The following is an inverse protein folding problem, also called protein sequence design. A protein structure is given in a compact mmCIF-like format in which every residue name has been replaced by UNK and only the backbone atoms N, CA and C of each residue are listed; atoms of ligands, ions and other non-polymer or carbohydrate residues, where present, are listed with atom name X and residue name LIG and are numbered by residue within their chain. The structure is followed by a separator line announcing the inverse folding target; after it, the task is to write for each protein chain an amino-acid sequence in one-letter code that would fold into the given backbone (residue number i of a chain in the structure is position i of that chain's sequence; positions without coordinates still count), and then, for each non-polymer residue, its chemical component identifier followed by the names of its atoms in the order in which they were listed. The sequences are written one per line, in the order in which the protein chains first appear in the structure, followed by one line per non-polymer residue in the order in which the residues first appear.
data_IF_751180991823
#
_entry.id   IF_751180991823
#
_cell.length_a   1.000
_cell.length_b   1.000
_cell.length_c   1.000
_cell.angle_alpha   90.00
_cell.angle_beta   90.00
_cell.angle_gamma   90.00
#
_symmetry.space_group_name_H-M   'P 1'
#
loop_
_entity.id
_entity.type
_entity.pdbx_description
1 polymer ?
#
# COMPACT_ATOMS: atom_id res chain seq x y z
N UNK A 1 -29.69 3.35 -29.64
CA UNK A 1 -31.10 3.46 -29.27
C UNK A 1 -31.30 2.32 -28.87
N UNK A 2 -31.47 2.11 -27.70
CA UNK A 2 -32.55 2.40 -26.33
C UNK A 2 -31.79 2.69 -25.28
N UNK A 3 -32.76 3.97 -24.63
CA UNK A 3 -31.91 4.72 -23.21
C UNK A 3 -32.91 4.15 -22.29
N UNK A 4 -32.48 3.34 -21.19
CA UNK A 4 -33.44 3.38 -19.77
C UNK A 4 -32.44 3.96 -18.89
N UNK A 5 -33.37 5.40 -18.70
CA UNK A 5 -32.28 6.43 -17.56
C UNK A 5 -33.53 5.82 -16.29
N UNK A 6 -33.31 5.89 -15.28
CA UNK A 6 -34.06 6.25 -13.83
C UNK A 6 -33.19 6.45 -12.51
N UNK A 7 -33.12 8.05 -12.54
CA UNK A 7 -32.87 8.39 -11.26
C UNK A 7 -32.15 8.28 -10.18
N UNK A 8 -30.74 9.08 -10.57
CA UNK A 8 -30.35 10.20 -9.57
C UNK A 8 -30.87 10.16 -8.02
N UNK A 9 -30.66 10.32 -7.28
CA UNK A 9 -31.54 10.32 -5.88
C UNK A 9 -29.72 11.40 -5.39
N UNK A 10 -30.77 12.18 -5.12
CA UNK A 10 -29.47 13.62 -4.13
C UNK A 10 -29.01 13.09 -3.23
N UNK A 11 -27.38 12.96 -2.44
CA UNK A 11 -26.99 12.51 -1.65
C UNK A 11 -26.11 14.31 -1.24
N UNK A 12 -27.38 15.47 -1.21
CA UNK A 12 -26.84 17.08 -0.65
C UNK A 12 -27.61 17.07 0.83
N UNK A 13 -27.28 16.56 1.74
CA UNK A 13 -27.91 17.04 3.00
C UNK A 13 -26.41 17.21 4.14
N UNK A 14 -25.94 17.77 4.01
CA UNK A 14 -24.78 18.24 5.07
C UNK A 14 -23.69 18.98 4.79
N UNK A 15 -24.84 20.51 3.86
CA UNK A 15 -23.63 21.76 3.74
C UNK A 15 -24.86 22.62 3.77
N UNK A 16 -25.28 23.06 4.89
CA UNK A 16 -25.71 24.38 5.45
C UNK A 16 -25.36 24.59 6.85
N UNK A 17 -25.04 25.52 7.22
CA UNK A 17 -24.99 26.48 8.61
C UNK A 17 -24.02 26.11 9.94
N UNK A 18 -22.97 27.15 9.21
CA UNK A 18 -22.34 27.93 10.25
C UNK A 18 -21.33 29.02 9.44
N UNK A 19 -21.79 29.51 9.12
CA UNK A 19 -21.27 30.73 9.48
C UNK A 19 -21.64 31.70 10.84
N UNK A 20 -20.21 31.14 11.55
CA UNK A 20 -20.05 32.15 12.65
C UNK A 20 -19.33 33.53 12.77
N UNK A 21 -19.48 33.79 13.19
CA UNK A 21 -18.88 35.44 13.01
C UNK A 21 -17.79 35.23 13.87
N UNK A 22 -17.06 36.67 13.28
CA UNK A 22 -15.60 36.65 14.25
C UNK A 22 -16.24 37.74 15.05
N UNK A 23 -16.72 37.27 16.83
CA UNK A 23 -17.09 38.25 18.17
C UNK A 23 -15.39 38.20 18.75
N UNK A 24 -15.00 39.43 18.31
CA UNK A 24 -14.29 39.73 19.62
C UNK A 24 -14.48 40.61 20.59
N UNK A 25 -15.15 39.26 22.12
CA UNK A 25 -14.63 40.11 23.16
C UNK A 25 -13.98 40.19 23.79
N UNK A 26 -13.53 41.75 24.12
CA UNK A 26 -12.17 41.87 25.04
C UNK A 26 -12.81 41.73 26.39
N UNK A 27 -12.48 41.00 27.36
CA UNK A 27 -13.10 40.34 28.99
C UNK A 27 -11.76 40.98 29.42
N UNK A 28 -11.59 42.62 30.00
CA UNK A 28 -10.79 42.90 31.15
C UNK A 28 -10.85 41.77 32.06
N UNK A 29 -9.57 41.54 32.64
CA UNK A 29 -9.43 40.96 33.87
C UNK A 29 -8.06 40.67 34.21
N UNK A 30 -8.11 41.32 36.05
CA UNK A 30 -6.99 42.02 36.07
C UNK A 30 -5.66 41.37 36.04
N UNK A 31 -4.38 41.79 36.41
CA UNK A 31 -2.86 41.31 35.70
C UNK A 31 -2.54 40.07 36.84
N UNK A 32 -3.26 40.60 38.36
CA UNK A 32 -2.86 39.72 39.40
C UNK A 32 -3.06 38.01 39.38
N UNK A 33 -3.92 38.04 38.40
CA UNK A 33 -4.48 36.75 38.19
C UNK A 33 -3.53 35.79 36.81
N UNK A 34 -3.07 36.62 36.07
CA UNK A 34 -2.10 36.01 34.74
C UNK A 34 -0.92 35.18 35.62
N UNK A 35 -0.45 35.93 36.39
CA UNK A 35 0.65 35.63 36.88
C UNK A 35 0.60 34.26 38.22
N UNK A 36 -0.20 33.83 38.61
CA UNK A 36 -0.96 32.87 39.06
C UNK A 36 -1.15 31.48 38.05
N UNK A 37 -1.75 31.88 36.79
CA UNK A 37 -2.24 30.74 35.52
C UNK A 37 -0.35 30.13 34.77
N UNK A 38 0.52 31.03 34.55
CA UNK A 38 1.70 31.10 34.37
C UNK A 38 2.48 30.21 35.38
N UNK A 39 2.23 30.69 36.31
CA UNK A 39 3.38 29.72 37.53
C UNK A 39 2.87 27.83 37.64
N UNK A 40 1.92 27.93 37.27
CA UNK A 40 0.93 26.55 37.19
C UNK A 40 1.58 25.33 36.02
N UNK A 41 1.62 26.25 34.96
CA UNK A 41 1.81 25.68 33.74
C UNK A 41 3.40 25.29 33.47
N UNK A 42 4.08 26.19 34.17
CA UNK A 42 5.57 25.97 33.96
C UNK A 42 6.15 24.84 34.76
N UNK A 43 5.33 23.82 35.34
CA UNK A 43 6.45 22.60 36.36
C UNK A 43 5.86 21.37 35.63
N UNK A 44 4.55 21.71 34.39
CA UNK A 44 4.44 20.42 33.51
C UNK A 44 5.55 20.10 32.55
N UNK A 45 6.88 20.23 32.98
CA UNK A 45 7.92 20.22 32.21
C UNK A 45 7.98 18.95 31.11
N UNK A 46 7.92 19.09 29.74
CA UNK A 46 8.04 18.38 28.46
C UNK A 46 9.36 17.70 28.63
N UNK A 47 8.94 16.57 29.80
CA UNK A 47 10.47 15.27 29.46
C UNK A 47 10.65 15.08 30.53
N UNK A 48 9.50 13.27 31.07
CA UNK A 48 10.50 12.22 31.88
C UNK A 48 9.51 11.13 31.78
N UNK A 49 9.79 10.22 31.01
CA UNK A 49 8.82 9.14 31.34
C UNK A 49 8.47 8.27 31.81
N UNK A 50 8.49 8.88 33.71
CA UNK A 50 8.19 8.31 34.64
C UNK A 50 7.01 9.21 35.24
N UNK A 51 6.33 10.26 34.89
CA UNK A 51 5.01 10.42 35.49
C UNK A 51 3.54 10.27 35.14
N UNK A 52 3.55 9.05 34.98
CA UNK A 52 2.34 8.29 34.79
C UNK A 52 1.65 7.99 36.01
N UNK A 53 1.75 7.89 37.18
CA UNK A 53 1.09 7.80 38.31
C UNK A 53 0.74 8.94 39.02
N UNK A 54 -0.61 9.46 38.89
CA UNK A 54 -0.80 11.05 39.51
C UNK A 54 -0.92 11.89 38.74
N UNK A 55 -0.87 11.79 37.36
CA UNK A 55 -0.98 13.16 36.06
C UNK A 55 -2.37 12.78 36.13
N UNK A 56 -3.13 11.99 36.12
CA UNK A 56 -4.74 12.08 35.69
C UNK A 56 -5.28 11.90 37.35
N UNK A 57 -5.25 12.26 38.05
CA UNK A 57 -6.06 12.44 39.64
C UNK A 57 -5.74 14.05 39.60
N UNK A 58 -4.19 15.08 39.59
CA UNK A 58 -3.91 16.36 38.86
C UNK A 58 -4.81 16.51 38.06
N UNK A 59 -5.13 16.40 37.05
CA UNK A 59 -5.80 16.45 35.55
C UNK A 59 -7.28 16.54 36.14
N UNK A 60 -7.97 15.36 36.85
CA UNK A 60 -9.18 15.07 37.22
C UNK A 60 -9.83 16.39 38.03
N UNK A 61 -9.01 16.62 39.19
CA UNK A 61 -9.07 17.86 39.61
C UNK A 61 -9.20 18.88 39.31
N UNK A 62 -8.54 19.50 37.96
CA UNK A 62 -8.44 20.82 37.34
C UNK A 62 -9.72 20.68 36.43
N UNK A 63 -9.84 19.48 35.89
CA UNK A 63 -11.82 19.45 35.29
C UNK A 63 -12.71 19.88 36.34
N UNK A 64 -13.11 19.23 37.89
CA UNK A 64 -13.70 19.32 38.76
C UNK A 64 -13.91 20.88 39.11
N UNK A 65 -12.77 21.61 39.12
CA UNK A 65 -12.73 22.64 40.11
C UNK A 65 -13.37 23.51 38.85
N UNK A 66 -13.84 23.06 37.52
CA UNK A 66 -14.50 23.98 36.22
C UNK A 66 -12.94 24.71 35.89
N UNK A 67 -11.81 24.70 36.06
CA UNK A 67 -10.45 26.01 35.33
C UNK A 67 -10.18 25.20 33.85
N UNK A 68 -10.56 24.11 33.54
CA UNK A 68 -10.29 23.93 32.19
C UNK A 68 -11.69 23.94 31.58
N UNK A 69 -11.24 24.67 29.81
CA UNK A 69 -11.89 24.81 29.01
C UNK A 69 -12.16 23.88 28.35
N UNK A 70 -10.87 22.76 27.58
CA UNK A 70 -10.61 22.01 27.11
C UNK A 70 -9.26 21.19 27.35
N UNK A 71 -9.83 19.68 27.52
CA UNK A 71 -8.43 19.13 28.06
C UNK A 71 -8.19 17.96 26.97
N UNK A 72 -7.06 17.86 26.62
CA UNK A 72 -6.43 16.99 25.20
C UNK A 72 -5.44 16.09 25.96
N UNK A 73 -6.29 14.95 26.23
CA UNK A 73 -5.19 13.54 26.58
C UNK A 73 -4.48 13.44 25.63
N UNK A 74 -3.27 12.60 26.58
CA UNK A 74 -2.36 11.93 26.25
C UNK A 74 -2.91 10.20 25.49
N UNK A 75 -1.73 9.85 24.65
CA UNK A 75 -2.92 8.67 23.95
C UNK A 75 -2.43 7.67 25.47
N UNK A 76 -1.31 7.72 26.02
CA UNK A 76 -1.24 6.88 27.04
C UNK A 76 -2.19 6.86 28.29
N UNK A 77 -3.04 8.07 28.63
CA UNK A 77 -3.60 8.33 29.65
C UNK A 77 -5.18 7.58 28.78
N UNK A 78 -5.65 7.99 27.55
CA UNK A 78 -6.67 7.02 27.07
C UNK A 78 -6.39 5.77 26.83
N UNK A 79 -5.08 4.63 26.63
CA UNK A 79 -4.93 3.69 27.21
C UNK A 79 -5.22 2.93 28.65
N UNK A 80 -4.95 3.81 29.89
CA UNK A 80 -5.46 3.62 30.55
C UNK A 80 -6.90 3.44 31.10
N UNK A 81 -7.62 4.59 30.25
CA UNK A 81 -9.08 5.00 30.44
C UNK A 81 -9.60 3.25 29.95
N UNK A 82 -9.20 2.94 28.48
CA UNK A 82 -9.10 1.56 27.77
C UNK A 82 -9.59 0.48 28.51
N UNK A 83 -8.49 0.46 29.31
CA UNK A 83 -7.72 -0.71 29.97
C UNK A 83 -9.02 -0.78 31.36
N UNK A 84 -9.49 0.38 32.07
CA UNK A 84 -10.27 0.51 32.84
C UNK A 84 -12.03 -0.25 32.66
N UNK A 85 -12.09 0.34 31.29
CA UNK A 85 -13.12 0.06 30.48
C UNK A 85 -13.37 -1.42 30.51
N UNK A 86 -12.01 -2.40 29.58
CA UNK A 86 -12.20 -3.02 29.44
C UNK A 86 -12.67 -3.82 31.11
N UNK A 87 -12.39 -3.97 32.07
CA UNK A 87 -12.36 -3.98 33.45
C UNK A 87 -13.76 -4.13 34.04
N UNK A 88 -14.15 -3.29 33.41
CA UNK A 88 -15.58 -3.16 33.71
C UNK A 88 -16.67 -4.07 33.06
N UNK A 89 -16.56 -4.15 31.65
CA UNK A 89 -17.30 -4.13 30.65
C UNK A 89 -16.95 -5.02 29.72
N UNK A 90 -15.72 -5.56 29.90
CA UNK A 90 -15.43 -6.44 28.85
C UNK A 90 -16.10 -7.47 28.34
N UNK A 91 -16.50 -8.42 29.44
CA UNK A 91 -17.94 -9.23 28.71
C UNK A 91 -18.78 -8.78 27.55
N UNK A 92 -19.18 -7.36 27.91
CA UNK A 92 -19.97 -6.92 27.09
C UNK A 92 -19.19 -6.86 25.42
N UNK A 93 -18.20 -5.79 25.83
CA UNK A 93 -17.34 -5.19 24.41
C UNK A 93 -16.50 -6.61 23.60
N UNK A 94 -16.37 -7.93 24.62
CA UNK A 94 -16.11 -9.24 23.58
C UNK A 94 -17.04 -9.93 22.97
N UNK A 95 -18.40 -9.54 23.35
CA UNK A 95 -19.98 -10.28 22.56
C UNK A 95 -19.97 -8.90 21.58
N UNK A 96 -19.60 -7.56 21.31
CA UNK A 96 -20.05 -6.75 20.28
C UNK A 96 -18.82 -6.85 19.43
N UNK A 97 -17.59 -6.79 19.86
CA UNK A 97 -16.49 -7.19 18.86
C UNK A 97 -15.80 -8.48 19.08
N UNK A 98 -16.09 -9.75 18.16
CA UNK A 98 -15.74 -10.88 18.85
C UNK A 98 -14.47 -11.02 18.08
N UNK A 99 -13.86 -9.93 17.67
CA UNK A 99 -12.62 -10.20 16.79
C UNK A 99 -11.49 -10.13 18.19
N UNK A 100 -11.64 -9.58 19.08
CA UNK A 100 -11.03 -9.37 20.53
C UNK A 100 -11.15 -11.05 21.18
N UNK A 101 -12.01 -11.68 21.04
CA UNK A 101 -11.72 -12.67 21.50
C UNK A 101 -10.48 -13.94 21.02
N UNK A 102 -10.05 -13.72 19.98
CA UNK A 102 -9.37 -14.19 19.02
C UNK A 102 -8.61 -15.55 20.23
N UNK A 103 -8.38 -16.70 20.50
CA UNK A 103 -7.97 -17.75 20.93
C UNK A 103 -6.43 -18.28 20.42
N UNK A 104 -6.19 -17.71 19.29
CA UNK A 104 -4.82 -16.84 18.26
C UNK A 104 -4.08 -16.50 19.61
N UNK A 105 -4.88 -15.51 20.37
CA UNK A 105 -3.71 -14.57 21.64
C UNK A 105 -3.96 -15.05 22.80
N UNK A 106 -3.37 -16.83 22.54
CA UNK A 106 -3.54 -17.46 24.05
C UNK A 106 -2.40 -17.41 24.72
N UNK A 107 -1.11 -16.94 23.84
CA UNK A 107 0.30 -17.23 24.53
C UNK A 107 0.15 -15.36 24.80
N UNK A 108 -0.31 -14.49 24.75
CA UNK A 108 -0.35 -12.83 25.27
C UNK A 108 -1.26 -13.40 26.42
N UNK A 109 -2.67 -13.37 26.59
CA UNK A 109 -3.66 -13.92 27.41
C UNK A 109 -2.99 -14.31 28.76
N UNK A 110 -2.00 -15.14 29.00
CA UNK A 110 -1.32 -16.14 30.15
C UNK A 110 -0.58 -15.18 30.21
N UNK A 111 -0.77 -13.52 30.01
CA UNK A 111 0.26 -12.73 30.85
C UNK A 111 -0.36 -11.54 31.21
N UNK A 112 -2.04 -11.52 31.35
CA UNK A 112 -2.88 -10.74 32.04
C UNK A 112 -3.05 -9.05 31.02
N UNK A 113 -2.57 -8.92 29.27
CA UNK A 113 -3.06 -7.78 28.05
C UNK A 113 -4.59 -7.70 28.16
N UNK A 114 -4.43 -6.68 28.67
CA UNK A 114 -5.86 -6.20 27.92
C UNK A 114 -5.97 -5.99 26.22
N UNK A 115 -6.70 -6.67 25.63
CA UNK A 115 -6.95 -6.95 23.99
C UNK A 115 -7.04 -5.25 23.24
N UNK A 116 -7.71 -4.76 24.24
CA UNK A 116 -7.69 -3.12 23.73
C UNK A 116 -6.46 -2.65 23.31
N UNK A 117 -5.66 -2.92 24.09
CA UNK A 117 -4.15 -2.16 23.70
C UNK A 117 -3.76 -2.56 22.61
N UNK A 118 -4.43 -3.69 21.45
CA UNK A 118 -3.71 -3.64 20.64
C UNK A 118 -4.45 -2.59 19.42
N UNK A 119 -5.24 -1.72 19.74
CA UNK A 119 -5.52 -0.46 19.28
C UNK A 119 -4.59 0.90 18.95
N UNK A 120 -3.76 0.58 20.02
CA UNK A 120 -3.02 1.57 19.82
C UNK A 120 -1.31 0.80 19.68
N UNK A 121 -0.56 1.55 18.69
CA UNK A 121 0.68 1.11 17.86
C UNK A 121 1.99 2.17 18.88
N UNK A 122 2.57 0.64 19.93
CA UNK A 122 3.98 1.33 20.12
C UNK A 122 4.97 0.39 18.97
N UNK A 123 4.78 -0.16 18.01
CA UNK A 123 6.11 -0.75 17.56
C UNK A 123 5.14 -0.53 15.81
N UNK A 124 6.05 0.01 14.81
CA UNK A 124 6.04 0.47 13.60
C UNK A 124 6.59 -0.87 12.94
N UNK A 125 5.69 -1.92 12.30
CA UNK A 125 6.59 -2.92 11.30
C UNK A 125 6.91 -2.22 10.32
N UNK A 126 7.98 -2.64 9.96
CA UNK A 126 8.97 -2.21 8.69
C UNK A 126 9.05 -3.44 7.27
N UNK A 127 8.21 -3.34 6.54
CA UNK A 127 8.65 -3.90 5.69
C UNK A 127 9.81 -4.44 4.81
N UNK A 128 10.36 -4.96 4.21
CA UNK A 128 11.76 -5.61 3.80
C UNK A 128 12.03 -4.64 2.66
N UNK A 129 13.28 -4.60 2.01
CA UNK A 129 13.66 -3.58 1.23
C UNK A 129 13.27 -3.74 -0.34
N UNK A 130 12.79 -5.47 -0.56
CA UNK A 130 11.94 -5.90 -1.85
C UNK A 130 11.07 -4.82 -1.91
N UNK A 131 10.17 -4.59 -0.58
CA UNK A 131 8.88 -4.41 -0.99
C UNK A 131 8.49 -2.70 -1.43
N UNK A 132 10.21 -1.81 -0.64
CA UNK A 132 10.69 -0.93 -0.86
C UNK A 132 12.06 -0.63 -2.16
N UNK A 133 11.86 -0.72 -2.59
CA UNK A 133 13.00 -0.46 -3.72
C UNK A 133 13.03 1.02 -4.29
N UNK A 134 14.14 1.58 -3.92
CA UNK A 134 14.85 2.67 -4.96
C UNK A 134 14.37 2.59 -6.59
N UNK A 135 13.78 3.85 -7.07
CA UNK A 135 13.39 4.23 -8.45
C UNK A 135 14.74 4.93 -8.99
N UNK A 136 15.29 4.27 -10.24
CA UNK A 136 16.35 5.62 -11.07
C UNK A 136 15.33 5.93 -11.74
N UNK A 137 15.39 7.54 -11.47
CA UNK A 137 14.49 8.26 -12.50
C UNK A 137 15.71 9.32 -13.40
N UNK A 138 16.13 9.50 -14.58
CA UNK A 138 16.90 10.32 -15.37
C UNK A 138 18.55 9.65 -14.60
N UNK A 139 18.87 8.72 -14.28
CA UNK A 139 20.14 8.37 -13.82
C UNK A 139 20.42 8.62 -12.34
N UNK A 140 19.51 9.40 -11.80
CA UNK A 140 19.25 9.93 -10.35
C UNK A 140 18.69 8.87 -9.15
N UNK A 141 18.87 8.78 -8.46
CA UNK A 141 18.50 7.82 -7.44
C UNK A 141 17.26 8.35 -6.48
N UNK A 142 16.12 7.82 -6.79
CA UNK A 142 15.07 8.34 -5.86
C UNK A 142 14.32 7.51 -4.46
N UNK A 143 14.02 7.62 -3.54
CA UNK A 143 13.83 6.69 -2.44
C UNK A 143 12.31 6.57 -2.12
N UNK A 144 11.97 5.44 -2.23
CA UNK A 144 9.99 4.64 -1.93
C UNK A 144 9.47 5.87 -1.04
N UNK A 145 8.44 6.13 -1.27
CA UNK A 145 7.85 7.63 -0.37
C UNK A 145 7.52 6.49 0.55
N UNK A 146 7.15 5.36 1.06
CA UNK A 146 7.32 4.47 2.37
C UNK A 146 8.52 4.70 2.73
N UNK A 147 9.64 4.41 2.42
CA UNK A 147 11.08 4.85 3.10
C UNK A 147 10.96 6.12 3.78
N UNK A 148 10.92 7.11 3.16
CA UNK A 148 10.75 8.67 3.20
C UNK A 148 9.79 8.93 4.04
N UNK A 149 8.88 8.28 4.62
CA UNK A 149 7.56 8.55 5.34
C UNK A 149 8.44 7.47 6.80
N UNK A 150 8.88 6.57 6.64
CA UNK A 150 9.29 6.04 7.95
C UNK A 150 10.45 6.84 9.07
N UNK A 151 11.28 7.17 7.72
CA UNK A 151 12.70 8.35 8.05
C UNK A 151 11.96 9.22 9.08
N UNK A 152 10.85 10.10 7.95
CA UNK A 152 10.37 11.11 8.87
C UNK A 152 9.71 10.64 10.55
N UNK A 153 9.24 9.55 10.40
CA UNK A 153 8.55 8.92 11.64
C UNK A 153 10.37 8.79 12.91
N UNK A 154 11.12 7.96 12.28
CA UNK A 154 11.89 8.28 12.78
C UNK A 154 12.73 9.47 13.32
N UNK A 155 12.91 10.12 12.50
CA UNK A 155 13.68 12.13 12.88
C UNK A 155 12.83 12.36 13.89
N UNK A 156 11.28 12.51 13.71
CA UNK A 156 10.13 13.01 14.85
C UNK A 156 10.32 12.35 16.27
N UNK A 157 10.79 10.69 16.29
CA UNK A 157 11.24 9.97 17.27
C UNK A 157 12.23 10.96 18.05
N UNK A 158 13.28 11.53 17.41
CA UNK A 158 14.76 11.92 17.57
C UNK A 158 14.37 13.01 17.97
N UNK A 159 13.49 14.32 17.01
CA UNK A 159 12.93 15.51 17.52
C UNK A 159 12.51 15.97 18.41
N UNK A 160 11.39 14.96 19.34
CA UNK A 160 10.25 15.36 20.05
C UNK A 160 10.75 16.27 21.17
N UNK A 161 12.24 16.96 20.92
CA UNK A 161 12.91 18.39 21.63
C UNK A 161 12.84 19.46 20.54
N UNK A 162 12.57 19.19 19.58
CA UNK A 162 13.00 20.48 18.56
C UNK A 162 11.45 20.53 17.38
N UNK A 163 10.28 21.00 17.81
CA UNK A 163 8.76 21.33 16.42
C UNK A 163 9.58 22.44 15.71
N UNK A 164 8.68 21.65 14.30
CA UNK A 164 8.28 22.61 13.01
C UNK A 164 8.71 22.66 11.94
N UNK A 165 8.83 21.76 11.26
CA UNK A 165 9.02 21.79 9.63
C UNK A 165 8.05 21.74 9.13
N UNK A 166 7.21 22.59 8.35
CA UNK A 166 6.08 22.47 7.61
C UNK A 166 6.29 22.26 6.23
N UNK A 167 6.72 20.82 5.87
CA UNK A 167 6.99 19.67 4.61
C UNK A 167 5.39 20.04 3.83
N UNK A 168 5.37 20.79 2.89
CA UNK A 168 4.43 21.50 2.24
C UNK A 168 4.12 19.78 0.97
N UNK A 169 4.79 18.63 1.19
CA UNK A 169 4.58 17.86 0.55
C UNK A 169 4.03 16.46 1.15
N UNK A 170 2.68 16.15 0.59
CA UNK A 170 1.91 15.12 1.50
C UNK A 170 2.66 14.18 0.73
N UNK A 171 3.41 12.53 1.43
CA UNK A 171 4.04 11.60 0.85
C UNK A 171 2.32 10.86 0.58
N UNK A 172 2.17 9.72 -0.09
CA UNK A 172 1.54 8.82 -0.08
C UNK A 172 1.52 7.83 0.56
N UNK A 173 0.20 7.53 1.70
CA UNK A 173 0.30 6.13 2.60
C UNK A 173 -0.29 5.48 1.84
N UNK A 174 -0.26 3.71 2.78
CA UNK A 174 -0.45 2.92 2.42
C UNK A 174 -1.90 2.36 2.04
N UNK A 175 -3.16 3.34 2.82
CA UNK A 175 -4.51 3.49 2.18
C UNK A 175 -4.36 3.61 1.17
N UNK A 176 -3.71 4.53 0.50
CA UNK A 176 -3.59 5.81 -0.96
C UNK A 176 -3.52 4.58 -1.99
N UNK A 177 -2.46 3.62 -1.28
CA UNK A 177 -1.88 2.39 -2.38
C UNK A 177 -2.99 1.62 -2.74
N UNK A 178 -3.96 1.26 -1.67
CA UNK A 178 -5.14 0.42 -2.04
C UNK A 178 -6.36 0.79 -2.33
N UNK A 179 -6.71 1.73 -2.34
CA UNK A 179 -7.96 2.40 -2.42
C UNK A 179 -8.11 2.80 -4.00
N UNK A 180 -7.19 3.27 -4.51
CA UNK A 180 -6.81 3.90 -5.90
C UNK A 180 -7.16 3.12 -7.35
N UNK A 181 -7.97 3.71 -7.87
CA UNK A 181 -8.07 2.83 -9.68
C UNK A 181 -6.90 2.08 -9.82
N UNK A 182 -5.81 3.27 -9.62
CA UNK A 182 -4.44 2.60 -10.04
C UNK A 182 -4.04 1.94 -8.87
N UNK A 183 -4.66 1.62 -8.01
CA UNK A 183 -4.18 0.78 -6.76
C UNK A 183 -4.11 -1.26 -6.78
N UNK A 184 -3.66 -1.99 -5.72
CA UNK A 184 -3.35 -2.60 -5.48
C UNK A 184 -4.28 -4.02 -6.15
N UNK A 185 -5.99 -3.36 -5.44
CA UNK A 185 -6.38 -4.64 -5.74
C UNK A 185 -6.75 -4.59 -7.23
N UNK A 186 -7.45 -3.28 -7.74
CA UNK A 186 -8.21 -2.38 -8.79
C UNK A 186 -7.42 -3.39 -10.33
N UNK A 187 -6.00 -2.55 -9.59
CA UNK A 187 -4.89 -2.89 -10.95
C UNK A 187 -4.08 -3.81 -11.08
N UNK A 188 -3.60 -4.57 -9.97
CA UNK A 188 -2.75 -5.66 -9.86
C UNK A 188 -3.17 -7.18 -9.49
N UNK A 189 -4.57 -7.08 -8.64
CA UNK A 189 -4.95 -8.03 -8.33
C UNK A 189 -6.64 -8.89 -9.62
N UNK A 190 -7.09 -7.45 -9.61
CA UNK A 190 -8.02 -7.96 -10.72
C UNK A 190 -8.19 -8.02 -12.04
N UNK A 191 -6.99 -6.59 -12.29
CA UNK A 191 -6.95 -6.59 -13.31
C UNK A 191 -5.41 -6.72 -13.58
N UNK A 192 -4.74 -7.85 -14.23
CA UNK A 192 -3.13 -8.22 -14.50
C UNK A 192 -2.77 -7.90 -15.96
N UNK A 193 -1.70 -7.80 -15.84
CA UNK A 193 -0.87 -7.73 -17.12
C UNK A 193 -0.34 -9.22 -17.39
N UNK A 194 -0.72 -10.04 -18.40
CA UNK A 194 -0.41 -11.70 -18.91
C UNK A 194 0.48 -11.41 -19.92
N UNK A 195 1.35 -12.65 -19.94
CA UNK A 195 2.39 -12.59 -21.12
C UNK A 195 1.97 -13.34 -22.17
N UNK A 196 2.04 -13.77 -23.04
CA UNK A 196 1.70 -14.52 -24.46
C UNK A 196 0.51 -14.01 -25.37
N UNK A 197 0.55 -12.59 -24.81
CA UNK A 197 -0.90 -11.94 -26.21
C UNK A 197 -0.42 -10.96 -26.60
N UNK A 198 -0.62 -10.58 -27.90
CA UNK A 198 -0.52 -9.68 -29.03
C UNK A 198 -1.76 -8.33 -29.28
N UNK A 199 -1.29 -6.97 -29.69
CA UNK A 199 -2.60 -6.42 -30.19
C UNK A 199 -2.23 -5.86 -31.52
N UNK A 200 -3.16 -5.89 -32.37
CA UNK A 200 -3.22 -5.41 -33.68
C UNK A 200 -4.20 -4.36 -34.40
N UNK A 201 -4.12 -3.44 -35.00
CA UNK A 201 -5.27 -3.13 -36.10
C UNK A 201 -5.94 -4.22 -36.99
N UNK A 202 -7.37 -4.22 -37.06
CA UNK A 202 -8.30 -5.50 -37.53
C UNK A 202 -8.37 -5.02 -39.09
N UNK A 203 -8.68 -6.16 -39.82
CA UNK A 203 -8.81 -5.15 -41.40
C UNK A 203 -9.53 -6.83 -41.25
N UNK A 204 -10.64 -6.31 -42.96
CA UNK A 204 -11.58 -7.35 -42.69
C UNK A 204 -10.98 -8.25 -44.12
N UNK A 205 -11.06 -9.43 -44.33
CA UNK A 205 -10.41 -10.74 -45.29
C UNK A 205 -12.07 -11.19 -45.38
N UNK A 206 -12.10 -11.40 -46.71
CA UNK A 206 -13.41 -11.99 -47.43
C UNK A 206 -12.54 -13.43 -47.23
N UNK A 207 -11.58 -14.22 -47.35
CA UNK A 207 -10.88 -15.24 -47.25
C UNK A 207 -10.70 -16.58 -46.14
N UNK A 208 -10.93 -15.63 -45.37
CA UNK A 208 -11.13 -16.48 -44.03
C UNK A 208 -12.80 -16.87 -43.51
N UNK A 209 -12.63 -18.20 -43.06
CA UNK A 209 -13.82 -19.12 -42.43
C UNK A 209 -13.80 -17.49 -40.86
N UNK A 210 -15.56 -18.35 -40.69
CA UNK A 210 -16.01 -17.46 -39.19
C UNK A 210 -14.94 -17.83 -38.24
N UNK A 211 -14.74 -18.97 -38.27
CA UNK A 211 -13.58 -19.70 -36.87
C UNK A 211 -11.87 -19.28 -36.97
N UNK A 212 -11.58 -18.90 -38.41
CA UNK A 212 -10.12 -18.32 -38.26
C UNK A 212 -9.73 -16.79 -38.04
N UNK A 213 -8.90 -16.43 -38.05
CA UNK A 213 -7.82 -15.12 -37.97
C UNK A 213 -6.51 -14.93 -38.83
N UNK A 214 -6.53 -13.99 -39.12
CA UNK A 214 -5.29 -13.57 -39.81
C UNK A 214 -4.11 -13.87 -39.00
N UNK A 215 -3.03 -14.26 -38.52
CA UNK A 215 -1.95 -13.50 -37.70
C UNK A 215 -0.71 -13.82 -38.34
N UNK A 216 -0.41 -11.97 -38.39
CA UNK A 216 0.70 -11.09 -38.82
C UNK A 216 2.03 -12.29 -38.61
N UNK A 217 3.03 -12.67 -39.64
CA UNK A 217 4.15 -13.46 -38.95
C UNK A 217 4.83 -13.00 -37.96
N UNK A 218 5.43 -11.70 -37.83
CA UNK A 218 5.84 -10.51 -36.75
C UNK A 218 5.32 -11.71 -35.27
N UNK A 219 4.07 -12.12 -34.90
CA UNK A 219 3.46 -12.18 -34.07
C UNK A 219 3.39 -13.87 -33.81
N UNK A 220 3.50 -14.67 -34.86
CA UNK A 220 3.83 -15.90 -35.20
C UNK A 220 5.23 -16.18 -34.97
N UNK A 221 6.53 -15.52 -34.98
CA UNK A 221 7.50 -15.82 -34.53
C UNK A 221 7.36 -15.26 -32.84
N UNK A 222 7.08 -14.69 -32.53
CA UNK A 222 7.44 -14.19 -31.06
C UNK A 222 6.40 -14.99 -29.94
N UNK A 223 5.30 -15.26 -30.48
CA UNK A 223 4.18 -16.02 -29.50
C UNK A 223 4.49 -17.47 -29.86
N UNK A 224 5.00 -18.09 -28.59
CA UNK A 224 5.34 -19.51 -28.29
C UNK A 224 4.46 -20.31 -27.50
N UNK A 225 3.95 -21.72 -27.83
CA UNK A 225 3.12 -22.40 -26.91
C UNK A 225 4.39 -23.68 -26.58
N UNK A 226 4.25 -24.26 -25.74
CA UNK A 226 5.14 -25.33 -25.39
C UNK A 226 4.20 -26.47 -25.11
N UNK A 227 4.66 -27.35 -25.83
CA UNK A 227 4.18 -28.24 -26.68
C UNK A 227 5.18 -29.61 -25.87
N UNK A 228 4.70 -30.80 -25.17
CA UNK A 228 5.40 -31.80 -24.61
C UNK A 228 5.77 -32.62 -25.58
N UNK A 229 6.90 -32.81 -26.18
CA UNK A 229 7.69 -34.15 -26.83
C UNK A 229 7.18 -35.34 -26.82
N UNK A 230 6.69 -36.08 -27.27
CA UNK A 230 5.76 -37.29 -27.50
C UNK A 230 6.23 -38.41 -28.55
N UNK A 231 6.24 -39.21 -28.58
CA UNK A 231 7.35 -40.41 -29.35
C UNK A 231 6.43 -39.82 -31.14
N UNK A 232 5.02 -39.57 -31.35
CA UNK A 232 4.55 -39.17 -32.58
C UNK A 232 5.21 -37.99 -33.19
N UNK A 233 5.15 -36.99 -32.28
CA UNK A 233 5.05 -35.47 -32.83
C UNK A 233 6.86 -35.09 -32.63
N UNK A 234 7.86 -36.24 -31.94
CA UNK A 234 8.93 -36.18 -32.01
C UNK A 234 9.91 -35.41 -32.96
N UNK A 235 9.52 -35.96 -34.37
CA UNK A 235 9.57 -36.10 -35.89
C UNK A 235 9.61 -34.12 -36.34
N UNK A 236 8.44 -33.75 -36.25
CA UNK A 236 8.08 -32.47 -36.10
C UNK A 236 8.58 -31.60 -35.56
N UNK A 237 8.54 -31.68 -34.04
CA UNK A 237 9.31 -30.82 -33.03
C UNK A 237 10.94 -30.50 -33.60
N UNK A 238 11.63 -31.80 -33.72
CA UNK A 238 13.04 -31.60 -34.49
C UNK A 238 13.21 -30.97 -35.80
N UNK A 239 12.53 -30.77 -36.69
CA UNK A 239 12.08 -29.89 -37.48
C UNK A 239 11.93 -28.53 -37.53
N UNK A 240 11.18 -27.96 -36.33
CA UNK A 240 10.87 -26.60 -35.77
C UNK A 240 12.07 -26.20 -34.90
N UNK A 241 12.54 -26.74 -34.42
CA UNK A 241 14.12 -26.91 -33.55
C UNK A 241 15.58 -26.31 -34.72
N UNK A 242 15.07 -27.06 -35.63
CA UNK A 242 16.43 -26.80 -37.11
C UNK A 242 16.03 -25.63 -37.47
N UNK A 243 14.72 -25.04 -37.65
CA UNK A 243 13.99 -23.69 -38.40
C UNK A 243 14.33 -22.66 -37.59
N UNK A 244 15.13 -23.03 -36.02
CA UNK A 244 15.19 -21.96 -35.62
C UNK A 244 14.39 -20.72 -35.37
N UNK A 245 14.18 -19.80 -35.01
CA UNK A 245 13.35 -18.80 -33.92
C UNK A 245 13.11 -17.74 -35.46
N UNK A 246 13.80 -17.34 -36.35
CA UNK A 246 13.67 -16.31 -36.88
C UNK A 246 12.50 -16.89 -38.38
N UNK A 247 12.99 -18.28 -39.12
CA UNK A 247 11.86 -19.00 -40.11
C UNK A 247 10.45 -19.30 -39.49
N UNK A 248 9.40 -19.21 -39.92
CA UNK A 248 8.11 -19.84 -39.34
C UNK A 248 7.96 -20.83 -40.14
N UNK A 249 7.47 -22.05 -39.71
CA UNK A 249 7.35 -22.49 -38.08
C UNK A 249 8.35 -22.93 -38.25
N UNK A 250 8.52 -22.48 -36.81
CA UNK A 250 9.79 -22.78 -35.93
C UNK A 250 9.85 -22.50 -34.60
N UNK A 251 10.90 -22.62 -33.86
CA UNK A 251 11.03 -22.82 -32.03
C UNK A 251 11.96 -21.60 -31.50
N UNK A 252 11.62 -21.12 -30.55
CA UNK A 252 12.43 -19.98 -29.56
C UNK A 252 13.58 -20.52 -28.79
N UNK A 253 12.44 -21.79 -27.80
CA UNK A 253 13.46 -22.18 -26.68
C UNK A 253 12.78 -23.59 -26.54
N UNK A 254 13.89 -24.63 -26.29
CA UNK A 254 13.80 -26.17 -25.80
C UNK A 254 13.78 -25.59 -23.87
N UNK A 255 13.02 -26.60 -23.35
CA UNK A 255 12.79 -26.98 -21.83
C UNK A 255 13.56 -28.50 -21.61
N UNK A 256 14.53 -28.27 -21.11
CA UNK A 256 15.12 -29.18 -20.47
C UNK A 256 14.18 -30.11 -18.96
N UNK A 257 14.19 -31.31 -18.84
CA UNK A 257 14.15 -32.24 -17.83
C UNK A 257 13.93 -31.62 -16.40
N UNK A 258 15.40 -30.66 -15.89
CA UNK A 258 15.84 -29.80 -15.08
C UNK A 258 14.96 -28.29 -15.22
N UNK A 259 13.80 -27.99 -15.92
CA UNK A 259 13.01 -26.93 -16.47
C UNK A 259 13.64 -26.09 -16.20
N UNK A 260 15.21 -25.58 -16.76
CA UNK A 260 16.12 -24.92 -17.59
C UNK A 260 15.24 -24.87 -19.06
N UNK A 261 15.37 -23.56 -19.56
CA UNK A 261 15.00 -22.79 -20.76
C UNK A 261 16.36 -22.60 -21.28
N UNK A 262 16.24 -23.61 -22.39
CA UNK A 262 17.54 -23.15 -23.46
C UNK A 262 17.04 -22.14 -24.49
N UNK A 263 16.94 -21.04 -24.62
CA UNK A 263 16.92 -20.22 -25.77
C UNK A 263 17.86 -20.63 -27.34
N UNK A 264 16.68 -20.88 -28.64
CA UNK A 264 17.98 -21.25 -29.73
C UNK A 264 18.25 -19.99 -30.50
N UNK A 265 18.24 -18.36 -30.01
CA UNK A 265 18.49 -17.55 -30.83
C UNK A 265 19.97 -16.95 -30.11
N UNK A 266 21.00 -18.05 -29.95
CA UNK A 266 22.38 -17.54 -29.54
C UNK A 266 23.17 -19.05 -29.39
N UNK A 267 23.92 -18.73 -30.58
CA UNK A 267 24.79 -20.28 -31.23
C UNK A 267 24.45 -21.26 -31.48
N UNK A 268 23.75 -21.83 -32.73
CA UNK A 268 24.11 -22.72 -33.32
C UNK A 268 25.94 -22.61 -34.25
N UNK A 269 26.92 -22.31 -33.81
CA UNK A 269 27.89 -22.74 -34.69
C UNK A 269 28.23 -23.65 -35.14
N UNK A 270 27.44 -23.48 -36.50
CA UNK A 270 27.44 -24.18 -37.41
C UNK A 270 26.39 -24.41 -38.59
N UNK A 271 26.61 -23.97 -39.67
CA UNK A 271 25.63 -24.01 -40.86
C UNK A 271 25.10 -22.40 -40.63
N UNK A 272 25.65 -21.87 -41.41
CA UNK A 272 25.51 -21.16 -43.08
C UNK A 272 26.57 -19.86 -42.85
N UNK A 273 28.35 -20.09 -43.41
CA UNK A 273 29.13 -19.22 -43.44
C UNK A 273 28.90 -19.12 -44.94
N UNK A 274 27.89 -18.57 -45.89
CA UNK A 274 28.01 -18.23 -47.39
C UNK A 274 26.74 -17.01 -47.61
N UNK A 275 26.46 -16.40 -46.44
CA UNK A 275 25.72 -15.45 -47.37
C UNK A 275 25.38 -14.15 -47.10
N UNK A 276 26.44 -13.52 -46.23
CA UNK A 276 26.63 -12.16 -45.92
C UNK A 276 27.88 -11.59 -46.06
N UNK A 277 28.70 -12.21 -47.56
CA UNK A 277 29.86 -11.26 -48.51
C UNK A 277 28.72 -10.72 -49.63
N UNK A 278 27.43 -10.84 -50.09
CA UNK A 278 27.37 -10.05 -50.87
C UNK A 278 26.39 -9.50 -51.21
N UNK A 279 26.89 -8.38 -50.12
CA UNK A 279 26.20 -6.80 -49.68
C UNK A 279 27.14 -6.04 -49.24
N UNK A 280 28.50 -6.15 -49.72
CA UNK A 280 29.32 -4.12 -49.74
C UNK A 280 29.64 -4.28 -51.24
#
# INVERSE_FOLDING_TARGET
MVRFGMMERDLDIYKSGFEGEDLEEEIHSSDDEKDKKTALLNDVGYGNMEMAEGALELQMRAVQSGACEKLAWRAAEIREHFRLLYKNEGKLLLKLFPMLNDEGVGYFTAGGLCPLDGLFCELIMVPPTKFRPIRLFKGERYENPQSVNLRRVLEATETIKELDKNDQNKIPGIKQILEKKQGLFRMNMMGKRVNFACRSVITPDPYLDIDEIGIPEIFAKKLTFTEPVNIFNKEQMRRLVCNGPNVHPGANYIVSSSNKKQMLGGMFPGFSSEEEDRRK
#
